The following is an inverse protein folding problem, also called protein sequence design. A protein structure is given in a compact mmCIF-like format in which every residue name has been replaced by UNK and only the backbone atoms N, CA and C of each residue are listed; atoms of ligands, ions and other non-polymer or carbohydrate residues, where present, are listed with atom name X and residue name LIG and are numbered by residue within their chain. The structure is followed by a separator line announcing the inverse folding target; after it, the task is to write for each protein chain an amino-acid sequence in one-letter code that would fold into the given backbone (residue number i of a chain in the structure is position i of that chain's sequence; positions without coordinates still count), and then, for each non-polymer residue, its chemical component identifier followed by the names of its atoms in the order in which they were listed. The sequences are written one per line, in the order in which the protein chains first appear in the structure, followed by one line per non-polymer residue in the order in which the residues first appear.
data_IF_446637456646
#
_entry.id   IF_446637456646
#
_cell.length_a   1.000
_cell.length_b   1.000
_cell.length_c   1.000
_cell.angle_alpha   90.00
_cell.angle_beta   90.00
_cell.angle_gamma   90.00
#
_symmetry.space_group_name_H-M   'P 1'
#
loop_
_entity.id
_entity.type
_entity.pdbx_description
1 polymer ?
#
# COMPACT_ATOMS: atom_id res chain seq x y z
N UNK A 1 8.22 -8.50 -17.33
CA UNK A 1 8.31 -7.57 -16.20
C UNK A 1 6.54 -7.00 -16.17
N UNK A 2 6.73 -6.44 -14.90
CA UNK A 2 5.53 -6.28 -14.14
C UNK A 2 5.09 -4.69 -14.89
N UNK A 3 4.15 -4.65 -14.62
CA UNK A 3 3.25 -3.05 -14.92
C UNK A 3 3.95 -1.91 -14.03
N UNK A 4 4.02 -2.28 -13.17
CA UNK A 4 4.91 -1.87 -12.37
C UNK A 4 6.48 -1.27 -12.49
N UNK A 5 6.68 -1.99 -13.31
CA UNK A 5 8.48 -2.10 -13.75
C UNK A 5 8.48 -0.69 -14.78
N UNK A 6 7.39 -0.55 -15.57
CA UNK A 6 6.89 0.24 -16.52
C UNK A 6 6.83 2.06 -16.23
N UNK A 7 6.60 2.23 -14.80
CA UNK A 7 6.67 3.16 -13.99
C UNK A 7 7.20 4.09 -14.85
N UNK A 8 6.62 5.34 -15.20
CA UNK A 8 8.18 6.48 -15.32
C UNK A 8 8.28 7.29 -13.86
N UNK A 9 9.35 7.47 -13.53
CA UNK A 9 9.94 8.04 -12.29
C UNK A 9 9.58 9.35 -11.91
N UNK A 10 8.73 10.10 -13.18
CA UNK A 10 7.95 11.25 -12.96
C UNK A 10 6.51 11.23 -12.04
N UNK A 11 6.09 9.65 -12.32
CA UNK A 11 5.05 9.64 -11.41
C UNK A 11 5.29 8.88 -9.61
N UNK A 12 6.76 9.17 -9.41
CA UNK A 12 6.99 8.57 -7.66
C UNK A 12 6.91 10.14 -7.11
N UNK A 13 6.17 9.46 -6.27
CA UNK A 13 5.94 10.68 -5.28
C UNK A 13 7.14 10.69 -4.27
N UNK A 14 7.79 9.93 -3.54
CA UNK A 14 9.04 9.61 -3.11
C UNK A 14 9.47 8.31 -2.98
N UNK A 15 10.49 8.07 -3.01
CA UNK A 15 11.46 6.76 -3.09
C UNK A 15 12.45 6.78 -1.89
N UNK A 16 13.10 5.22 -1.49
CA UNK A 16 14.02 4.84 -0.80
C UNK A 16 14.59 4.16 -1.31
N UNK A 17 15.49 3.89 -0.58
CA UNK A 17 16.49 3.03 -1.06
C UNK A 17 16.63 1.68 -1.70
N UNK A 18 15.19 0.61 -1.65
CA UNK A 18 14.76 -0.74 -2.09
C UNK A 18 13.38 0.20 -2.64
N UNK A 19 12.79 0.89 -2.43
CA UNK A 19 11.23 0.87 -2.68
C UNK A 19 10.71 2.56 -3.69
N UNK A 20 9.88 2.73 -4.30
CA UNK A 20 9.51 4.01 -4.57
C UNK A 20 7.83 3.78 -3.96
N UNK A 21 7.30 5.14 -4.55
CA UNK A 21 5.78 5.16 -3.66
C UNK A 21 5.20 6.17 -5.06
N UNK A 22 3.44 5.59 -5.35
CA UNK A 22 2.92 6.15 -6.35
C UNK A 22 1.58 6.35 -5.90
N UNK A 23 1.38 7.07 -6.22
CA UNK A 23 -0.95 6.94 -6.51
C UNK A 23 -1.04 6.10 -7.00
N UNK A 24 -2.08 5.75 -6.26
CA UNK A 24 -2.75 4.01 -7.00
C UNK A 24 -3.49 4.85 -8.34
N UNK A 25 -3.91 4.45 -9.12
CA UNK A 25 -4.63 4.94 -10.51
C UNK A 25 -5.51 4.55 -10.27
N UNK A 26 -6.09 3.95 -9.66
CA UNK A 26 -7.99 3.68 -9.16
C UNK A 26 -7.37 3.90 -7.25
N UNK A 27 -7.44 4.93 -6.67
CA UNK A 27 -7.74 5.34 -5.55
C UNK A 27 -9.09 4.49 -4.80
N UNK A 28 -9.09 3.70 -3.62
CA UNK A 28 -10.39 3.77 -2.97
C UNK A 28 -10.76 4.97 -2.43
N UNK A 29 -9.49 5.56 -1.48
CA UNK A 29 -9.86 6.98 -1.31
C UNK A 29 -8.68 7.95 -2.05
N UNK A 30 -9.20 9.35 -1.77
CA UNK A 30 -7.91 10.47 -1.99
C UNK A 30 -6.76 9.86 -1.25
N UNK A 31 -5.23 10.14 -2.09
CA UNK A 31 -4.30 9.86 -1.80
C UNK A 31 -3.67 8.30 -1.51
N UNK A 32 -4.35 7.12 -1.53
CA UNK A 32 -4.35 5.92 -1.52
C UNK A 32 -3.02 5.86 -2.79
N UNK A 33 -1.92 5.19 -1.87
CA UNK A 33 -0.65 5.09 -2.25
C UNK A 33 -0.36 3.76 -2.04
N UNK A 34 0.48 3.48 -3.42
CA UNK A 34 1.31 2.20 -3.56
C UNK A 34 2.95 2.36 -2.90
N UNK A 35 3.13 1.31 -2.65
CA UNK A 35 4.80 1.48 -2.40
C UNK A 35 5.54 0.38 -2.99
N UNK A 36 6.07 0.49 -3.82
CA UNK A 36 6.71 -0.45 -4.70
C UNK A 36 8.20 -1.37 -4.63
N UNK A 37 8.18 -2.32 -5.03
CA UNK A 37 9.14 -2.87 -4.44
C UNK A 37 10.68 -2.18 -5.89
N UNK A 38 11.64 -1.57 -6.00
CA UNK A 38 12.54 -1.54 -7.27
C UNK A 38 13.15 -3.04 -7.78
N UNK A 39 13.22 -3.73 -6.75
CA UNK A 39 13.25 -5.12 -7.05
C UNK A 39 12.00 -5.90 -7.75
N UNK A 40 12.04 -6.63 -8.39
CA UNK A 40 10.63 -7.41 -8.93
C UNK A 40 10.98 -9.03 -8.70
N UNK A 41 10.01 -8.77 -6.73
CA UNK A 41 9.64 -9.95 -6.48
C UNK A 41 8.23 -10.40 -6.38
N UNK A 42 7.78 -11.12 -5.93
CA UNK A 42 6.61 -12.12 -6.24
C UNK A 42 5.27 -10.88 -4.63
N UNK A 43 6.22 -10.92 -3.69
CA UNK A 43 5.27 -10.54 -2.92
C UNK A 43 6.54 -10.09 -1.40
N UNK A 44 5.69 -10.10 0.03
CA UNK A 44 6.80 -9.53 1.13
C UNK A 44 7.84 -11.00 1.43
N UNK A 45 6.61 -11.92 1.09
CA UNK A 45 8.42 -13.29 1.57
C UNK A 45 8.98 -13.20 0.57
N UNK A 46 9.68 -13.01 -0.37
CA UNK A 46 10.74 -13.17 -1.35
C UNK A 46 11.31 -11.62 -0.69
N UNK A 47 10.93 -10.43 -0.27
CA UNK A 47 11.71 -9.86 0.16
C UNK A 47 13.35 -10.17 0.86
N UNK A 48 14.17 -9.80 0.29
CA UNK A 48 15.42 -9.72 1.15
C UNK A 48 15.32 -8.73 2.98
N UNK A 49 16.34 -9.13 3.75
CA UNK A 49 16.27 -8.36 4.86
C UNK A 49 16.63 -6.84 4.81
N UNK A 50 17.58 -7.03 4.18
CA UNK A 50 17.27 -5.37 4.09
C UNK A 50 16.47 -4.60 3.24
N UNK A 51 15.54 -5.13 2.56
CA UNK A 51 14.52 -4.63 1.85
C UNK A 51 13.36 -4.77 2.93
N UNK A 52 13.22 -5.62 3.51
CA UNK A 52 12.62 -5.56 4.81
C UNK A 52 12.28 -4.50 5.75
N UNK A 53 13.85 -4.05 6.04
CA UNK A 53 13.92 -3.17 7.37
C UNK A 53 13.80 -1.56 6.10
N UNK A 54 14.23 -1.42 5.00
CA UNK A 54 13.85 -0.48 4.55
C UNK A 54 12.05 -0.10 3.91
N UNK A 55 11.57 -1.38 4.31
CA UNK A 55 10.17 -0.94 3.89
C UNK A 55 9.54 -0.15 5.13
N UNK A 56 10.22 -0.76 6.56
CA UNK A 56 9.55 0.36 7.58
C UNK A 56 10.43 1.61 7.13
N UNK A 57 11.03 1.80 6.61
CA UNK A 57 11.82 3.51 6.06
C UNK A 57 10.15 3.90 5.01
N UNK A 58 10.02 3.20 4.05
CA UNK A 58 8.83 3.74 3.34
C UNK A 58 7.44 4.10 3.71
N UNK A 59 6.89 3.05 4.69
CA UNK A 59 5.98 3.13 4.98
C UNK A 59 5.91 4.29 6.07
N UNK A 60 7.05 4.58 7.16
CA UNK A 60 6.68 5.97 7.54
C UNK A 60 7.03 7.20 6.97
N UNK A 61 7.68 7.20 5.46
CA UNK A 61 8.11 8.16 5.07
C UNK A 61 6.40 8.88 4.17
N UNK A 62 6.00 7.48 3.69
CA UNK A 62 4.66 7.85 3.06
C UNK A 62 3.16 8.30 4.31
N UNK A 63 3.65 7.76 5.20
CA UNK A 63 2.24 8.22 5.93
C UNK A 63 2.99 9.47 6.68
N UNK A 64 4.19 10.20 6.71
CA UNK A 64 4.54 11.52 6.66
C UNK A 64 4.14 12.33 5.33
N UNK A 65 4.16 12.09 3.86
CA UNK A 65 3.53 12.30 2.76
C UNK A 65 2.36 12.61 2.77
N UNK A 66 1.64 11.46 3.52
CA UNK A 66 0.19 11.89 3.39
C UNK A 66 -0.56 12.65 4.19
N UNK A 67 0.33 12.33 5.65
CA UNK A 67 -0.46 13.77 6.74
C UNK A 67 0.05 15.12 6.28
N UNK A 68 1.19 15.23 5.20
CA UNK A 68 1.24 16.25 4.92
C UNK A 68 0.66 17.22 3.85
N UNK A 69 0.52 16.13 2.71
CA UNK A 69 -0.67 16.48 1.77
C UNK A 69 -2.08 16.74 1.48
N UNK A 70 -2.41 15.64 2.39
CA UNK A 70 -3.83 15.53 2.85
C UNK A 70 -4.32 16.17 4.27
N UNK A 71 -3.39 16.45 5.06
CA UNK A 71 -4.18 15.75 6.34
C UNK A 71 -4.59 14.83 7.15
N UNK A 72 -4.60 13.95 6.96
CA UNK A 72 -5.39 12.43 7.31
C UNK A 72 -4.51 12.41 8.10
N UNK A 73 -4.61 11.19 9.35
CA UNK A 73 -4.18 10.54 10.32
C UNK A 73 -4.41 9.09 10.09
N UNK A 74 -5.65 8.42 10.00
CA UNK A 74 -5.74 7.48 9.85
C UNK A 74 -5.82 6.48 8.40
N UNK A 75 -4.91 5.46 8.69
CA UNK A 75 -4.45 4.34 7.53
C UNK A 75 -5.22 3.35 7.89
N UNK A 76 -5.28 2.26 6.56
CA UNK A 76 -5.06 0.71 6.39
C UNK A 76 -3.82 0.66 5.96
N UNK A 77 -3.38 -0.47 6.09
CA UNK A 77 -1.83 -0.32 5.63
C UNK A 77 -1.79 -2.34 5.49
N UNK A 78 -1.86 -2.98 3.68
CA UNK A 78 -1.70 -3.80 3.76
C UNK A 78 -1.42 -4.05 2.51
N UNK A 79 -0.91 -5.95 2.62
CA UNK A 79 -0.24 -6.31 1.28
C UNK A 79 -1.21 -7.64 1.26
N UNK A 80 -1.22 -7.92 -0.48
CA UNK A 80 -1.98 -9.07 -0.86
C UNK A 80 -0.81 -9.93 -0.92
N UNK A 81 -0.85 -11.18 -0.44
CA UNK A 81 0.32 -12.35 -0.87
C UNK A 81 -0.22 -13.19 -1.17
N UNK A 82 -0.02 -13.27 -2.46
CA UNK A 82 -0.96 -14.86 -3.16
C UNK A 82 -2.20 -14.41 -3.84
N UNK A 83 -2.56 -15.13 -5.12
CA UNK A 83 -3.86 -15.36 -5.45
C UNK A 83 -5.27 -15.31 -4.69
N UNK A 84 -5.27 -16.09 -4.01
CA UNK A 84 -6.53 -15.88 -2.90
C UNK A 84 -6.57 -15.68 -2.46
N UNK A 85 -5.31 -13.93 -2.16
CA UNK A 85 -5.41 -13.34 -0.70
C UNK A 85 -5.86 -11.74 -1.94
N UNK A 86 -6.18 -11.93 -3.26
CA UNK A 86 -6.33 -11.15 -4.08
C UNK A 86 -5.42 -10.26 -4.87
N UNK A 87 -4.27 -10.81 -4.68
CA UNK A 87 -3.32 -10.34 -5.55
C UNK A 87 -3.11 -10.43 -7.08
N UNK A 88 -3.17 -9.18 -7.94
CA UNK A 88 -3.64 -9.50 -9.04
C UNK A 88 -2.24 -9.21 -9.88
N UNK A 89 -1.74 -7.94 -9.37
CA UNK A 89 -0.37 -7.37 -9.92
C UNK A 89 0.84 -8.58 -9.17
N UNK A 90 1.74 -8.91 -9.53
CA UNK A 90 2.67 -10.15 -9.14
C UNK A 90 4.03 -9.91 -9.20
N UNK A 91 4.03 -8.54 -8.30
CA UNK A 91 5.32 -7.81 -8.05
C UNK A 91 4.73 -7.20 -6.79
N UNK A 92 5.52 -7.04 -5.76
CA UNK A 92 5.59 -6.84 -4.51
C UNK A 92 4.83 -5.15 -4.39
N UNK A 93 3.61 -4.86 -3.89
CA UNK A 93 3.17 -3.67 -3.32
C UNK A 93 2.58 -3.65 -2.24
N UNK A 94 2.51 -2.68 -1.31
CA UNK A 94 2.14 -2.36 -0.25
C UNK A 94 1.31 -0.81 -0.26
N UNK A 95 -0.13 -1.37 0.28
CA UNK A 95 -0.81 -0.42 -0.20
C UNK A 95 -0.73 0.48 1.38
N UNK A 96 -1.03 2.03 0.94
CA UNK A 96 -1.32 2.58 2.37
C UNK A 96 -2.60 3.66 1.81
N UNK A 97 -3.68 3.54 2.51
CA UNK A 97 -4.81 3.58 2.34
C UNK A 97 -5.46 4.73 3.70
N UNK A 98 -5.59 6.74 2.73
CA UNK A 98 -5.86 6.91 3.90
C UNK A 98 -7.03 6.73 4.07
N UNK A 99 -7.75 7.09 5.52
CA UNK A 99 -8.79 6.92 6.00
C UNK A 99 -9.40 8.30 6.69
N UNK A 100 -11.28 8.39 6.61
CA UNK A 100 -11.46 9.76 7.08
C UNK A 100 -12.48 9.04 7.75
N UNK A 101 -13.06 10.14 8.23
CA UNK A 101 -14.72 9.89 9.04
C UNK A 101 -15.86 9.87 8.13
N UNK A 102 -16.89 9.38 7.74
CA UNK A 102 -17.73 9.24 6.77
C UNK A 102 -17.23 8.35 5.58
N UNK A 103 -15.97 7.89 5.69
CA UNK A 103 -15.63 7.52 4.26
C UNK A 103 -16.23 5.65 3.86
N UNK A 104 -17.14 5.60 4.91
CA UNK A 104 -17.86 4.28 4.64
C UNK A 104 -18.67 4.62 6.38
N UNK A 105 -19.67 3.70 5.93
CA UNK A 105 -20.61 3.93 6.93
C UNK A 105 -20.11 3.78 8.48
N UNK A 106 -19.82 2.50 8.47
CA UNK A 106 -19.07 1.76 9.71
C UNK A 106 -17.81 1.00 9.76
N UNK A 107 -16.61 1.54 10.12
CA UNK A 107 -15.14 1.44 9.29
C UNK A 107 -14.57 -0.12 10.63
N UNK A 108 -15.73 -0.07 11.94
CA UNK A 108 -15.00 -1.17 12.52
C UNK A 108 -14.79 -2.34 11.54
N UNK A 109 -13.77 -3.39 12.20
CA UNK A 109 -13.00 -4.64 11.82
C UNK A 109 -11.85 -3.78 10.48
N UNK A 110 -11.76 -2.79 10.02
CA UNK A 110 -10.81 -2.74 9.42
C UNK A 110 -10.52 -3.49 8.49
N UNK A 111 -8.98 -4.26 7.75
CA UNK A 111 -8.50 -5.20 7.05
C UNK A 111 -9.35 -6.17 7.38
N UNK A 112 -9.99 -6.64 8.51
CA UNK A 112 -10.96 -7.90 8.65
C UNK A 112 -12.05 -8.18 7.57
N UNK A 113 -12.17 -7.04 6.50
CA UNK A 113 -13.35 -6.87 5.86
C UNK A 113 -12.11 -7.99 4.15
N UNK A 114 -11.34 -7.49 4.16
CA UNK A 114 -11.17 -8.40 3.22
C UNK A 114 -11.28 -9.82 2.88
N UNK A 115 -12.39 -10.70 3.83
CA UNK A 115 -13.43 -11.46 3.51
C UNK A 115 -14.29 -10.99 3.59
N UNK A 116 -15.20 -10.64 2.65
CA UNK A 116 -16.24 -9.83 2.38
C UNK A 116 -17.47 -10.38 3.40
N UNK A 117 -18.05 -9.69 3.61
CA UNK A 117 -19.05 -10.43 5.13
C UNK A 117 -18.68 -10.79 6.58
N UNK A 118 -17.66 -10.79 6.43
CA UNK A 118 -16.66 -11.73 7.86
C UNK A 118 -16.15 -10.52 8.65
N UNK A 119 -16.17 -9.23 8.21
CA UNK A 119 -15.25 -8.34 8.79
C UNK A 119 -15.81 -7.92 10.35
N UNK A 120 -17.07 -8.15 10.70
CA UNK A 120 -17.65 -7.13 11.21
C UNK A 120 -17.58 -8.27 12.91
N UNK A 121 -17.62 -7.85 13.66
CA UNK A 121 -17.75 -8.39 15.15
C UNK A 121 -18.50 -7.84 16.21
N UNK A 122 -18.54 -8.57 17.79
CA UNK A 122 -19.12 -7.71 18.01
C UNK A 122 -18.73 -7.68 19.53
#
# INVERSE_FOLDING_TARGET
MSVFSDISQSQWVLETKYFFVIRDAYPVTQGHSLIISKREVLDYFELNIDEKQDLNTAIEATRDNLVESFGVNDFNIGMNCGKYAGQTVFHFHCHMIPRREGDVEDPRGGVRHSVIGKGYYD
#
